data_IF_039397611888
#
_entry.id   IF_039397611888
#
_cell.length_a   1.000
_cell.length_b   1.000
_cell.length_c   1.000
_cell.angle_alpha   90.00
_cell.angle_beta   90.00
_cell.angle_gamma   90.00
#
_symmetry.space_group_name_H-M   'P 1'
#
loop_
_entity.id
_entity.type
_entity.pdbx_description
1 polymer ?
#
# COMPACT_ATOMS: atom_id res chain seq x y z
N UNK A 1 0.37 23.57 17.84
CA UNK A 1 1.10 23.66 16.77
C UNK A 1 2.47 22.22 16.39
N UNK A 2 2.74 21.72 15.54
CA UNK A 2 3.87 21.04 15.10
C UNK A 2 4.07 21.36 13.89
N UNK A 3 5.26 20.91 13.85
CA UNK A 3 6.46 21.43 12.32
C UNK A 3 7.06 19.52 12.29
N UNK A 4 7.44 19.80 10.70
CA UNK A 4 8.61 19.00 10.40
C UNK A 4 8.60 19.31 8.24
N UNK A 5 9.99 18.67 8.55
CA UNK A 5 10.04 18.56 6.79
C UNK A 5 9.20 17.74 6.02
N UNK A 6 8.48 18.05 5.14
CA UNK A 6 7.50 17.65 4.50
C UNK A 6 8.16 17.26 3.03
N UNK A 7 9.10 17.39 2.94
CA UNK A 7 10.01 17.03 1.50
C UNK A 7 10.60 15.84 1.74
N UNK A 8 11.10 14.84 0.84
CA UNK A 8 12.20 14.03 1.00
C UNK A 8 13.67 14.56 1.60
N UNK A 9 14.22 13.83 2.27
CA UNK A 9 15.97 14.49 2.80
C UNK A 9 16.81 13.76 1.46
N UNK A 10 17.38 14.93 1.08
CA UNK A 10 18.58 14.98 0.07
C UNK A 10 18.80 16.45 -0.72
N UNK A 11 19.29 17.13 -1.87
CA UNK A 11 19.55 17.78 -2.19
C UNK A 11 18.83 17.86 -3.15
N UNK A 12 17.96 19.04 -3.11
CA UNK A 12 16.86 19.41 -4.13
C UNK A 12 16.64 20.56 -4.35
N UNK A 13 16.12 20.93 -5.77
CA UNK A 13 15.69 22.69 -5.17
C UNK A 13 14.99 23.29 -4.78
N UNK A 14 13.74 22.69 -4.31
CA UNK A 14 12.93 23.00 -2.74
C UNK A 14 12.73 22.13 -2.10
N UNK A 15 12.68 22.41 -0.27
CA UNK A 15 12.67 21.83 0.33
C UNK A 15 11.18 22.38 0.79
N UNK A 16 10.18 21.89 1.92
CA UNK A 16 9.28 22.42 2.22
C UNK A 16 9.20 21.97 3.93
N UNK A 17 9.09 23.24 4.68
CA UNK A 17 8.78 22.67 5.79
C UNK A 17 7.60 23.17 6.66
N UNK A 18 6.63 22.40 7.05
CA UNK A 18 4.61 22.62 7.23
C UNK A 18 4.86 22.81 8.36
N UNK A 19 4.23 23.42 9.16
CA UNK A 19 3.65 24.05 9.77
C UNK A 19 1.91 24.02 10.15
N UNK A 20 1.77 23.18 11.08
CA UNK A 20 -0.04 23.09 11.56
C UNK A 20 -0.35 23.56 13.14
N UNK A 21 -1.60 24.05 13.32
CA UNK A 21 -2.31 24.17 14.28
C UNK A 21 -2.84 25.59 14.89
N UNK A 22 -3.45 25.50 15.48
CA UNK A 22 -3.30 27.39 16.28
C UNK A 22 -2.22 27.92 16.46
N UNK A 23 -2.21 29.07 16.03
CA UNK A 23 -1.41 29.88 15.93
C UNK A 23 -0.19 29.57 14.77
N UNK A 24 -0.01 28.85 13.70
CA UNK A 24 0.72 28.21 12.53
C UNK A 24 1.05 29.94 11.83
N UNK A 25 0.61 30.50 11.33
CA UNK A 25 0.77 31.87 10.69
C UNK A 25 1.88 32.82 11.76
N UNK A 26 1.33 32.96 13.24
CA UNK A 26 2.16 33.44 14.07
C UNK A 26 3.48 33.25 14.20
N UNK A 27 3.83 31.78 14.36
CA UNK A 27 4.61 31.24 14.66
C UNK A 27 6.04 31.14 13.43
N UNK A 28 5.27 31.32 12.19
CA UNK A 28 5.44 31.12 10.46
C UNK A 28 6.14 32.54 10.77
N UNK A 29 5.16 33.24 10.79
CA UNK A 29 5.66 34.94 10.76
C UNK A 29 6.80 35.53 11.73
N UNK A 30 7.34 34.69 13.10
CA UNK A 30 8.09 34.98 13.54
C UNK A 30 9.46 34.56 12.87
N UNK A 31 9.97 33.38 11.67
CA UNK A 31 10.66 33.04 10.97
C UNK A 31 10.98 33.61 9.96
N UNK A 32 9.68 33.84 9.48
CA UNK A 32 9.62 34.42 8.12
C UNK A 32 9.37 36.08 7.51
N UNK A 33 10.30 36.36 7.45
CA UNK A 33 9.92 37.94 6.90
C UNK A 33 9.37 38.32 5.43
N UNK A 34 7.85 39.12 5.06
CA UNK A 34 8.15 38.91 3.21
C UNK A 34 8.24 40.39 2.69
N UNK A 35 8.74 39.81 1.85
CA UNK A 35 9.34 41.07 0.84
C UNK A 35 8.76 42.94 0.79
N UNK A 36 7.03 42.53 0.78
CA UNK A 36 6.44 43.21 0.75
C UNK A 36 6.14 44.37 2.04
N UNK A 37 6.64 43.53 3.61
CA UNK A 37 6.83 44.13 4.48
C UNK A 37 5.25 44.22 5.22
N UNK A 38 4.51 43.11 4.92
CA UNK A 38 3.08 42.92 5.63
C UNK A 38 3.20 41.84 6.53
N UNK A 39 3.09 41.75 7.23
CA UNK A 39 2.91 40.45 8.66
C UNK A 39 2.14 39.15 7.45
N UNK A 40 2.56 37.99 7.62
CA UNK A 40 1.85 36.97 7.21
C UNK A 40 0.65 36.79 7.62
N UNK A 41 0.05 37.13 9.11
CA UNK A 41 -1.16 36.96 9.50
C UNK A 41 -2.18 37.92 8.54
N UNK A 42 -1.71 38.44 8.17
CA UNK A 42 -2.64 39.29 6.76
C UNK A 42 -2.57 38.85 5.62
N UNK A 43 -2.16 37.57 5.01
CA UNK A 43 -2.47 36.47 4.20
C UNK A 43 -3.82 36.18 4.32
N UNK A 44 -4.24 36.07 2.61
CA UNK A 44 -5.27 35.36 2.77
C UNK A 44 -5.80 33.90 2.41
N UNK A 45 -5.94 33.03 2.41
CA UNK A 45 -6.11 31.68 2.78
C UNK A 45 -5.42 31.46 1.15
N UNK A 46 -4.55 29.99 1.14
CA UNK A 46 -3.97 29.82 -0.85
C UNK A 46 -3.29 31.32 -0.98
N UNK A 47 -2.37 32.50 -0.54
CA UNK A 47 -2.13 32.78 -0.93
C UNK A 47 -0.54 32.45 -0.78
N UNK A 48 0.49 32.41 -1.58
CA UNK A 48 1.31 32.31 -1.76
C UNK A 48 2.50 33.87 -1.44
N UNK A 49 3.29 34.24 -0.18
CA UNK A 49 4.11 35.18 -0.10
C UNK A 49 5.12 34.93 0.15
N UNK A 50 5.94 36.13 -0.86
CA UNK A 50 7.69 35.58 -1.69
C UNK A 50 8.59 36.87 -0.23
N UNK A 51 9.85 35.98 0.50
CA UNK A 51 9.64 36.92 1.43
C UNK A 51 11.55 35.89 1.70
N UNK A 52 11.57 36.04 2.92
CA UNK A 52 13.23 35.50 3.62
C UNK A 52 12.84 34.66 4.58
N UNK A 53 13.61 33.47 4.92
CA UNK A 53 13.77 32.65 6.09
C UNK A 53 14.63 33.95 6.99
N UNK A 54 14.15 34.20 7.96
CA UNK A 54 15.25 35.54 9.42
C UNK A 54 15.10 34.28 10.70
N UNK A 55 16.18 34.61 10.93
CA UNK A 55 17.13 34.41 12.09
C UNK A 55 16.31 34.84 13.35
N UNK A 56 16.89 34.66 14.48
CA UNK A 56 16.57 35.51 15.74
C UNK A 56 17.12 37.05 16.24
N UNK A 57 18.14 36.89 14.99
CA UNK A 57 19.14 38.17 14.87
C UNK A 57 18.31 38.96 13.71
N UNK A 58 17.30 38.13 12.58
CA UNK A 58 17.15 38.98 11.74
C UNK A 58 18.21 38.89 10.68
N UNK A 59 19.16 38.13 10.92
CA UNK A 59 19.82 37.17 9.54
C UNK A 59 19.02 36.84 8.69
N UNK A 60 19.44 36.90 7.23
CA UNK A 60 19.11 36.27 6.35
C UNK A 60 19.19 34.77 6.52
N UNK A 61 18.68 33.95 6.61
CA UNK A 61 18.93 32.15 6.36
C UNK A 61 18.90 31.75 5.07
N UNK A 62 17.77 32.09 3.79
CA UNK A 62 17.53 31.58 3.02
C UNK A 62 15.82 32.71 1.78
N UNK A 63 16.40 32.37 0.70
CA UNK A 63 14.84 32.97 -0.10
C UNK A 63 13.60 32.10 0.16
N UNK A 64 12.57 32.35 0.45
CA UNK A 64 11.46 31.79 0.17
C UNK A 64 9.96 32.18 0.03
N UNK A 65 9.28 30.91 -0.19
CA UNK A 65 7.71 31.17 -0.29
C UNK A 65 7.00 30.49 1.21
N UNK A 66 6.47 31.70 1.31
CA UNK A 66 5.46 30.92 2.36
C UNK A 66 3.86 30.94 1.83
N UNK A 67 3.54 29.68 1.89
CA UNK A 67 2.18 29.67 1.53
C UNK A 67 1.10 29.46 3.04
N UNK A 68 0.26 29.97 2.76
CA UNK A 68 -0.92 29.85 4.04
C UNK A 68 -2.17 29.14 3.29
N UNK A 69 -2.20 28.57 4.33
CA UNK A 69 -3.45 27.61 3.99
C UNK A 69 -4.23 28.11 5.83
N UNK A 70 -5.84 28.29 5.50
CA UNK A 70 -6.78 28.64 6.75
C UNK A 70 -8.10 27.81 7.29
N UNK A 71 -7.49 27.36 8.19
CA UNK A 71 -8.61 26.64 8.50
C UNK A 71 -10.59 27.04 8.19
N UNK A 72 -11.01 26.32 7.80
CA UNK A 72 -11.05 24.61 7.30
C UNK A 72 -10.47 24.21 6.23
N UNK A 73 -10.15 24.85 5.57
CA UNK A 73 -9.53 24.68 4.03
C UNK A 73 -8.24 24.35 4.23
N UNK A 74 -7.52 23.60 4.56
CA UNK A 74 -6.17 23.19 4.61
C UNK A 74 -6.54 21.42 4.86
N UNK A 75 -4.90 21.08 4.74
CA UNK A 75 -4.66 19.17 4.62
C UNK A 75 -4.94 18.93 6.21
N UNK A 76 -4.54 19.69 7.10
CA UNK A 76 -5.20 19.04 8.67
C UNK A 76 -6.52 20.01 9.02
N UNK A 77 -7.21 20.45 8.50
CA UNK A 77 -8.76 21.50 8.57
C UNK A 77 -8.02 22.39 9.81
N UNK A 78 -6.85 22.76 10.07
CA UNK A 78 -5.93 23.70 11.40
C UNK A 78 -5.61 24.51 9.96
N UNK A 79 -4.70 25.91 10.87
CA UNK A 79 -4.10 26.68 9.96
C UNK A 79 -2.97 26.43 9.90
N UNK A 80 -2.54 26.47 8.49
CA UNK A 80 -1.31 25.60 7.99
C UNK A 80 -0.41 26.71 7.03
N UNK A 81 0.91 26.53 7.63
CA UNK A 81 1.79 27.23 7.02
C UNK A 81 3.09 26.14 5.71
N UNK A 82 2.88 26.19 4.83
CA UNK A 82 4.34 26.09 3.99
C UNK A 82 5.39 27.02 4.08
N UNK A 83 6.54 26.60 4.55
CA UNK A 83 7.70 27.55 4.20
C UNK A 83 8.61 26.60 3.34
N UNK A 84 8.18 27.74 1.69
CA UNK A 84 9.57 26.77 0.86
C UNK A 84 10.28 27.02 0.74
N UNK A 85 11.90 26.57 0.76
CA UNK A 85 12.94 27.09 1.06
C UNK A 85 13.97 25.86 -0.20
N UNK A 86 14.79 26.50 -0.15
CA UNK A 86 15.94 25.60 -1.25
C UNK A 86 16.58 24.20 -0.26
N UNK A 87 16.64 23.40 -0.86
CA UNK A 87 15.80 21.82 -0.66
C UNK A 87 17.35 21.59 0.00
N UNK A 88 18.83 22.79 0.83
CA UNK A 88 19.74 22.04 0.86
C UNK A 88 19.12 21.32 2.25
N UNK A 89 19.93 20.25 3.23
CA UNK A 89 20.11 19.92 4.11
C UNK A 89 20.07 21.12 5.06
N UNK A 90 21.28 21.70 5.57
CA UNK A 90 21.53 22.93 6.45
C UNK A 90 20.51 23.62 6.70
N UNK A 91 20.03 23.91 5.16
CA UNK A 91 18.79 25.63 5.28
C UNK A 91 17.37 24.63 5.94
N UNK A 92 17.21 23.92 5.21
CA UNK A 92 16.02 22.81 6.12
C UNK A 92 15.93 22.57 7.66
N UNK A 93 17.22 22.42 7.76
CA UNK A 93 17.37 22.18 9.28
C UNK A 93 17.74 23.19 10.38
N UNK A 94 18.13 24.15 10.17
CA UNK A 94 18.00 25.50 10.28
C UNK A 94 16.86 26.31 10.27
N UNK A 95 16.07 26.00 9.29
CA UNK A 95 14.70 26.13 9.40
C UNK A 95 13.58 25.50 10.32
N UNK A 96 13.83 24.42 10.10
CA UNK A 96 12.98 23.76 11.12
C UNK A 96 13.58 23.88 12.55
N UNK A 97 14.43 24.22 13.11
CA UNK A 97 14.77 24.30 14.93
C UNK A 97 14.49 25.68 14.72
N UNK A 98 14.16 26.86 14.37
CA UNK A 98 13.53 28.57 14.18
C UNK A 98 12.43 28.00 14.50
N UNK A 99 11.74 27.34 13.42
CA UNK A 99 10.27 27.11 14.07
C UNK A 99 9.81 26.10 15.17
N UNK A 100 10.63 25.81 16.05
CA UNK A 100 10.80 24.96 17.35
C UNK A 100 11.05 26.02 18.01
N UNK A 101 12.09 27.05 18.23
CA UNK A 101 12.23 27.91 18.77
C UNK A 101 10.89 29.19 18.82
N UNK A 102 10.41 29.05 17.85
CA UNK A 102 9.00 30.21 17.50
C UNK A 102 7.73 29.14 18.28
N UNK A 103 7.93 28.45 18.54
CA UNK A 103 6.97 27.73 19.41
C UNK A 103 6.53 26.58 19.17
N UNK A 104 6.49 25.93 17.69
CA UNK A 104 6.17 24.55 17.27
C UNK A 104 6.58 23.78 17.89
N UNK A 105 6.02 22.42 18.34
CA UNK A 105 6.79 21.14 18.58
C UNK A 105 7.27 20.57 17.08
N UNK A 106 7.93 19.20 17.54
CA UNK A 106 8.68 18.66 16.56
C UNK A 106 7.29 17.54 16.45
N UNK A 107 6.83 17.06 14.62
CA UNK A 107 5.68 16.46 14.62
C UNK A 107 5.98 15.20 14.54
N UNK A 108 4.96 14.09 15.42
CA UNK A 108 5.41 12.94 15.10
C UNK A 108 4.70 12.39 13.52
N UNK A 109 5.75 11.08 13.63
CA UNK A 109 4.99 10.24 12.26
C UNK A 109 3.68 10.00 12.11
N UNK A 110 3.24 10.41 10.80
CA UNK A 110 2.06 10.72 10.20
C UNK A 110 0.83 11.59 11.06
N UNK A 111 1.17 12.61 11.86
CA UNK A 111 0.72 13.51 12.21
C UNK A 111 -0.33 14.61 12.01
N UNK A 112 0.26 14.82 10.51
CA UNK A 112 -0.60 15.57 9.98
C UNK A 112 -1.54 15.09 9.47
N UNK A 113 -1.52 13.92 8.72
CA UNK A 113 -2.53 12.73 8.46
C UNK A 113 -3.29 12.34 9.47
N UNK A 114 -2.72 11.86 10.67
CA UNK A 114 -3.56 11.69 12.22
C UNK A 114 -4.48 12.71 12.00
N UNK A 115 -4.30 14.30 12.03
CA UNK A 115 -5.10 15.47 12.08
C UNK A 115 -6.33 15.44 11.17
N UNK A 116 -5.20 15.32 10.22
CA UNK A 116 -6.98 15.35 9.00
C UNK A 116 -7.77 14.16 9.09
N UNK A 117 -7.28 13.14 9.79
CA UNK A 117 -8.47 12.53 10.08
C UNK A 117 -8.86 12.32 11.45
N UNK A 118 -8.91 12.92 11.97
CA UNK A 118 -9.52 13.19 13.69
C UNK A 118 -10.60 14.68 13.20
N UNK A 119 -9.97 15.53 12.58
CA UNK A 119 -10.63 16.47 11.93
C UNK A 119 -11.89 16.34 11.08
N UNK A 120 -11.86 14.70 10.66
CA UNK A 120 -13.55 14.49 9.83
C UNK A 120 -13.13 14.83 8.03
N UNK A 121 -11.81 14.88 7.99
CA UNK A 121 -10.74 15.33 6.33
C UNK A 121 -10.98 14.10 5.36
N UNK A 122 -10.35 13.21 6.32
CA UNK A 122 -9.94 12.05 6.06
C UNK A 122 -10.57 10.70 6.54
N UNK A 123 -11.52 9.90 5.98
CA UNK A 123 -11.42 9.01 6.86
C UNK A 123 -10.14 7.44 7.10
N UNK A 124 -10.15 6.62 7.82
CA UNK A 124 -9.44 5.95 8.22
C UNK A 124 -8.63 4.99 6.93
N UNK A 125 -8.71 4.64 6.02
CA UNK A 125 -8.89 3.91 5.04
C UNK A 125 -8.49 5.29 3.96
N UNK A 126 -8.89 6.15 3.46
CA UNK A 126 -8.17 7.00 3.01
C UNK A 126 -6.98 8.03 3.75
N UNK A 127 -7.07 8.02 4.66
CA UNK A 127 -5.93 8.29 5.37
C UNK A 127 -4.28 7.19 4.95
N UNK A 128 -4.65 6.06 5.35
CA UNK A 128 -3.93 4.87 4.82
C UNK A 128 -3.40 4.52 3.51
N UNK A 129 -4.18 5.45 2.37
CA UNK A 129 -3.86 5.24 0.89
C UNK A 129 -3.37 6.69 0.59
N UNK A 130 -3.37 7.63 1.65
CA UNK A 130 -1.96 8.70 1.50
C UNK A 130 -0.70 7.95 1.13
N UNK A 131 -0.34 7.30 2.19
CA UNK A 131 1.17 6.72 2.36
C UNK A 131 0.84 5.54 1.11
N UNK A 132 0.00 4.66 0.77
CA UNK A 132 -0.41 3.37 -0.48
C UNK A 132 0.32 4.28 -2.08
N UNK A 133 0.07 6.00 -2.04
CA UNK A 133 0.31 6.37 -3.24
C UNK A 133 1.25 7.31 -2.64
N UNK A 134 2.39 7.47 -2.31
CA UNK A 134 3.63 7.79 -1.59
C UNK A 134 4.53 6.81 -2.07
N UNK A 135 3.84 5.21 -1.37
CA UNK A 135 4.80 3.61 -1.97
C UNK A 135 4.41 3.24 -2.79
N UNK A 136 3.63 3.70 -3.61
CA UNK A 136 3.07 3.02 -5.31
C UNK A 136 4.73 2.77 -5.93
N UNK A 137 4.63 2.07 -6.92
CA UNK A 137 5.80 1.36 -7.56
C UNK A 137 5.56 1.03 -8.98
N UNK A 138 4.03 0.82 -9.22
CA UNK A 138 3.83 0.80 -10.95
C UNK A 138 2.46 1.73 -10.41
N UNK A 139 1.92 1.79 -12.09
CA UNK A 139 1.19 2.51 -12.16
C UNK A 139 -0.64 1.85 -11.85
N UNK A 140 -0.22 0.69 -11.95
CA UNK A 140 -1.51 0.24 -11.23
C UNK A 140 -1.85 0.51 -9.84
N UNK A 141 -0.64 -0.25 -9.02
CA UNK A 141 -0.80 0.25 -7.48
C UNK A 141 -1.06 1.78 -7.19
N UNK A 142 -0.88 2.58 -8.19
CA UNK A 142 -0.76 4.09 -8.07
C UNK A 142 -2.74 4.69 -8.23
N UNK A 143 -3.06 3.94 -8.90
CA UNK A 143 -4.49 3.80 -9.34
C UNK A 143 -5.35 2.97 -8.01
N UNK A 144 -4.75 2.11 -8.12
CA UNK A 144 -5.68 1.42 -6.69
C UNK A 144 -5.33 2.69 -5.65
N UNK A 145 -4.30 2.73 -5.20
CA UNK A 145 -4.31 3.98 -3.67
C UNK A 145 -4.93 4.96 -4.22
N UNK A 146 -5.17 5.84 -5.34
CA UNK A 146 -5.78 7.20 -6.07
C UNK A 146 -7.31 6.45 -6.03
N UNK A 147 -7.93 5.50 -5.88
CA UNK A 147 -9.03 5.17 -5.65
C UNK A 147 -9.43 5.12 -4.74
N UNK A 148 -8.73 4.82 -3.49
CA UNK A 148 -8.96 4.46 -2.06
C UNK A 148 -9.03 6.21 -1.32
N UNK A 149 -8.14 6.63 -1.70
CA UNK A 149 -7.94 8.25 -1.29
C UNK A 149 -9.42 9.27 -1.61
N UNK A 150 -9.51 8.70 -2.98
CA UNK A 150 -11.08 9.33 -3.11
C UNK A 150 -12.40 8.69 -2.71
N UNK A 151 -12.52 7.71 -2.18
CA UNK A 151 -12.95 7.19 -1.34
C UNK A 151 -13.92 5.92 -1.64
N UNK A 152 -13.41 5.55 -3.12
CA UNK A 152 -14.14 4.57 -3.58
C UNK A 152 -14.50 3.38 -2.36
N UNK A 153 -13.44 2.99 -1.42
CA UNK A 153 -13.47 1.83 -0.81
C UNK A 153 -14.79 2.18 0.22
N UNK A 154 -14.46 3.49 1.04
CA UNK A 154 -15.06 3.86 2.12
C UNK A 154 -16.47 3.82 1.79
N UNK A 155 -16.79 4.39 -0.07
CA UNK A 155 -18.33 4.91 0.10
C UNK A 155 -19.09 3.24 -0.32
N UNK A 156 -18.07 2.31 -0.75
CA UNK A 156 -18.81 0.94 -0.54
C UNK A 156 -19.49 0.14 0.73
N UNK A 157 -18.21 1.02 1.35
CA UNK A 157 -18.46 0.46 3.17
C UNK A 157 -19.74 1.13 4.21
N UNK A 158 -19.70 2.51 3.86
CA UNK A 158 -20.88 3.44 4.20
C UNK A 158 -22.06 2.80 3.76
N UNK A 159 -22.41 2.61 2.47
CA UNK A 159 -23.71 2.15 1.88
C UNK A 159 -23.85 0.94 2.61
N UNK A 160 -23.29 0.06 2.67
CA UNK A 160 -23.47 -1.29 3.46
C UNK A 160 -23.86 -1.26 4.72
N UNK A 161 -23.23 -0.01 5.68
CA UNK A 161 -23.54 -0.01 6.54
C UNK A 161 -24.72 0.93 6.94
N UNK A 162 -25.08 2.08 6.19
CA UNK A 162 -26.76 2.20 5.84
C UNK A 162 -27.69 1.72 5.59
N UNK A 163 -27.31 0.36 5.01
CA UNK A 163 -28.19 -0.87 4.67
C UNK A 163 -28.55 -1.82 6.21
N UNK A 164 -27.51 -1.82 7.02
CA UNK A 164 -27.70 -2.38 7.86
C UNK A 164 -28.31 -2.22 8.89
N UNK A 165 -28.09 -0.33 9.04
CA UNK A 165 -28.51 0.47 9.92
C UNK A 165 -30.26 0.62 9.59
N UNK A 166 -30.43 0.42 8.33
CA UNK A 166 -32.32 0.51 7.97
C UNK A 166 -32.91 -1.01 8.82
N UNK A 167 -31.67 -1.92 8.58
CA UNK A 167 -32.71 -3.45 9.09
C UNK A 167 -32.78 -3.02 10.35
N UNK A 168 -31.27 -2.02 11.92
CA UNK A 168 -31.93 -2.51 12.79
C UNK A 168 -33.16 -1.70 12.91
N UNK A 169 -33.03 -0.32 12.17
CA UNK A 169 -33.88 0.80 13.00
C UNK A 169 -35.77 -0.04 12.36
N UNK A 170 -35.75 -0.98 11.43
CA UNK A 170 -37.27 -1.37 10.97
C UNK A 170 -37.18 -2.53 12.24
N UNK A 171 -36.21 -3.46 12.59
CA UNK A 171 -36.35 -4.60 13.94
C UNK A 171 -37.34 -3.61 15.20
N UNK A 172 -36.41 -3.12 15.16
CA UNK A 172 -36.79 -1.71 16.62
C UNK A 172 -38.05 -1.33 16.33
N UNK A 173 -38.37 -0.68 15.52
CA UNK A 173 -39.92 -0.43 15.12
C UNK A 173 -40.51 -1.50 15.59
N UNK A 174 -40.51 -2.69 15.17
CA UNK A 174 -41.23 -3.90 14.86
C UNK A 174 -41.18 -4.31 16.41
N UNK A 175 -40.59 -4.15 17.30
CA UNK A 175 -40.06 -4.55 18.63
C UNK A 175 -41.37 -3.76 19.66
N UNK A 176 -40.77 -2.65 19.53
CA UNK A 176 -41.75 -1.68 20.18
C UNK A 176 -43.25 -1.11 19.54
N UNK A 177 -43.47 -1.81 18.40
CA UNK A 177 -44.98 -1.54 17.67
C UNK A 177 -45.14 -3.19 17.06
N UNK A 178 -45.67 -3.94 18.01
CA UNK A 178 -46.07 -5.43 18.01
C UNK A 178 -47.20 -6.07 17.51
N UNK A 179 -48.14 -5.00 17.44
CA UNK A 179 -49.79 -4.45 16.88
C UNK A 179 -50.07 -5.00 15.16
N UNK A 180 -48.36 -4.32 14.43
CA UNK A 180 -48.21 -4.84 12.97
C UNK A 180 -47.82 -6.26 12.36
N UNK A 181 -49.16 -7.42 12.17
CA UNK A 181 -48.55 -8.24 11.58
C UNK A 181 -47.21 -8.11 10.56
N UNK A 182 -46.24 -7.68 10.70
CA UNK A 182 -45.14 -7.55 9.98
C UNK A 182 -43.92 -8.74 10.17
N UNK A 183 -44.35 -9.39 11.00
CA UNK A 183 -42.76 -10.33 11.31
C UNK A 183 -42.66 -11.13 10.39
N UNK A 184 -42.58 -11.74 9.56
CA UNK A 184 -42.70 -12.79 8.16
C UNK A 184 -42.17 -12.20 7.47
N UNK A 185 -42.46 -11.02 6.61
CA UNK A 185 -42.18 -10.53 5.38
C UNK A 185 -41.09 -9.87 6.03
N UNK A 186 -40.97 -8.77 7.33
CA UNK A 186 -39.30 -8.52 7.80
C UNK A 186 -38.70 -9.43 7.53
N UNK A 187 -38.91 -10.61 8.39
CA UNK A 187 -37.90 -11.50 8.47
C UNK A 187 -37.08 -11.82 6.99
N UNK A 188 -38.02 -12.13 5.75
CA UNK A 188 -37.68 -12.64 4.73
C UNK A 188 -36.71 -11.43 3.67
N UNK A 189 -37.26 -10.30 3.90
CA UNK A 189 -36.85 -9.31 3.24
C UNK A 189 -34.98 -8.83 4.47
N UNK A 190 -34.81 -9.08 5.60
CA UNK A 190 -33.56 -8.63 6.50
C UNK A 190 -32.57 -9.56 5.73
N UNK A 191 -33.03 -11.08 5.87
CA UNK A 191 -32.61 -12.29 5.29
C UNK A 191 -31.86 -11.86 3.44
N UNK A 192 -32.48 -11.24 2.90
CA UNK A 192 -32.49 -11.27 1.67
C UNK A 192 -31.65 -10.34 1.80
N UNK A 193 -31.94 -9.20 2.27
CA UNK A 193 -30.24 -7.87 2.48
C UNK A 193 -29.29 -8.29 2.92
N UNK A 194 -29.28 -9.23 3.61
CA UNK A 194 -28.19 -9.60 4.48
C UNK A 194 -27.22 -10.78 3.43
N UNK A 195 -27.71 -11.21 2.61
CA UNK A 195 -27.32 -12.18 1.83
C UNK A 195 -26.42 -11.38 0.54
N UNK A 196 -27.06 -9.96 0.28
CA UNK A 196 -26.19 -9.44 -0.73
C UNK A 196 -25.08 -8.84 0.02
N UNK A 197 -25.21 -7.98 0.83
CA UNK A 197 -24.39 -7.59 1.99
C UNK A 197 -23.14 -8.90 1.79
N UNK A 198 -23.38 -9.68 2.01
CA UNK A 198 -22.43 -10.73 2.17
C UNK A 198 -21.81 -11.12 0.43
N UNK A 199 -22.81 -11.09 0.24
CA UNK A 199 -21.84 -11.22 -1.36
C UNK A 199 -20.73 -9.82 -2.22
N UNK A 200 -21.51 -8.78 -1.19
CA UNK A 200 -20.26 -7.79 -1.68
C UNK A 200 -19.14 -8.24 -0.29
N UNK A 201 -19.12 -8.38 0.50
CA UNK A 201 -17.69 -8.83 1.43
C UNK A 201 -17.42 -9.77 0.90
N UNK A 202 -17.49 -11.12 0.19
CA UNK A 202 -16.77 -11.97 -0.45
C UNK A 202 -16.59 -11.37 -1.42
N UNK A 203 -16.77 -10.82 -2.25
CA UNK A 203 -16.30 -9.66 -3.82
C UNK A 203 -14.90 -9.02 -2.97
N UNK A 204 -15.12 -8.26 -2.54
CA UNK A 204 -14.07 -7.26 -1.85
C UNK A 204 -12.98 -8.41 -1.03
N UNK A 205 -13.57 -9.68 -0.70
CA UNK A 205 -12.30 -10.51 0.25
C UNK A 205 -11.71 -10.96 -1.17
N UNK A 206 -12.38 -11.65 -1.96
CA UNK A 206 -11.37 -11.72 -2.85
C UNK A 206 -9.96 -11.11 -3.49
N UNK A 207 -10.79 -9.98 -3.48
CA UNK A 207 -9.51 -9.19 -4.34
C UNK A 207 -8.42 -8.66 -3.09
N UNK A 208 -8.05 -9.43 -2.10
CA UNK A 208 -7.54 -9.31 -0.82
C UNK A 208 -5.98 -10.11 -1.34
N UNK A 209 -5.61 -10.46 -1.52
CA UNK A 209 -4.35 -11.57 -2.34
C UNK A 209 -3.98 -10.68 -3.72
N UNK A 210 -4.24 -10.09 -4.34
CA UNK A 210 -3.77 -9.17 -5.46
C UNK A 210 -3.83 -7.77 -4.70
N UNK A 211 -4.99 -7.18 -3.96
CA UNK A 211 -4.49 -5.56 -3.22
C UNK A 211 -3.50 -5.52 -2.37
N UNK A 212 -2.98 -6.65 -1.60
CA UNK A 212 -2.29 -6.86 -0.93
C UNK A 212 -0.54 -6.48 -1.63
N UNK A 213 -0.30 -7.90 -3.20
CA UNK A 213 0.67 -7.48 -3.95
C UNK A 213 0.76 -6.51 -4.52
N UNK A 214 -0.07 -5.89 -4.90
CA UNK A 214 -0.10 -4.72 -5.57
C UNK A 214 0.49 -3.67 -4.67
N UNK A 215 0.16 -3.19 -3.57
CA UNK A 215 0.88 -2.17 -2.27
C UNK A 215 1.84 -2.70 -1.95
N UNK A 216 2.36 -3.68 -1.56
CA UNK A 216 3.57 -4.33 -1.08
C UNK A 216 4.32 -4.89 -1.40
N UNK A 217 4.27 -5.50 -3.09
CA UNK A 217 4.93 -6.34 -4.37
C UNK A 217 4.69 -7.66 -3.75
N UNK A 218 5.22 -8.39 -4.93
CA UNK A 218 5.48 -9.93 -4.76
C UNK A 218 6.31 -10.35 -4.69
N UNK A 219 6.97 -10.45 -3.39
CA UNK A 219 8.37 -10.96 -2.79
C UNK A 219 8.95 -12.15 -3.92
N UNK A 220 9.61 -12.07 -4.59
CA UNK A 220 10.05 -12.60 -5.79
C UNK A 220 11.88 -13.12 -5.36
N UNK A 221 11.95 -14.74 -5.79
CA UNK A 221 13.29 -15.27 -6.05
C UNK A 221 14.07 -15.53 -7.00
N UNK A 222 15.00 -15.06 -7.45
CA UNK A 222 15.27 -15.41 -8.72
C UNK A 222 16.19 -16.21 -8.43
N UNK A 223 16.43 -17.81 -8.69
CA UNK A 223 17.13 -18.89 -8.44
C UNK A 223 17.52 -19.41 -9.60
N UNK A 224 18.29 -20.30 -9.83
CA UNK A 224 19.55 -20.92 -11.05
C UNK A 224 20.62 -21.28 -10.64
N UNK A 225 21.44 -22.07 -11.21
CA UNK A 225 23.03 -22.37 -11.74
C UNK A 225 23.91 -20.43 -12.06
N UNK A 226 25.39 -20.82 -11.63
CA UNK A 226 25.75 -19.96 -12.12
C UNK A 226 25.44 -19.81 -14.18
N UNK A 227 25.80 -18.38 -14.71
CA UNK A 227 25.53 -18.63 -15.63
C UNK A 227 24.82 -18.57 -16.59
N UNK A 228 23.41 -19.25 -15.78
CA UNK A 228 22.18 -19.61 -16.76
C UNK A 228 21.19 -18.34 -17.12
N UNK A 229 21.61 -17.09 -16.32
CA UNK A 229 21.01 -16.01 -17.18
C UNK A 229 20.29 -15.28 -16.41
N UNK A 230 20.36 -15.52 -15.01
CA UNK A 230 19.53 -14.49 -13.80
C UNK A 230 20.07 -13.43 -13.40
N UNK A 231 20.71 -12.39 -13.95
CA UNK A 231 21.42 -11.33 -13.96
C UNK A 231 20.93 -10.48 -15.40
N UNK A 232 20.76 -11.45 -16.64
CA UNK A 232 20.43 -11.10 -17.65
C UNK A 232 18.36 -11.24 -17.30
N UNK A 233 17.87 -11.76 -16.73
CA UNK A 233 16.68 -11.80 -16.57
C UNK A 233 16.59 -10.43 -15.90
N UNK A 234 17.23 -10.52 -14.96
CA UNK A 234 17.16 -9.39 -13.88
C UNK A 234 16.85 -8.05 -14.57
N UNK A 235 17.76 -8.05 -15.14
CA UNK A 235 18.34 -6.84 -15.88
C UNK A 235 16.90 -6.25 -17.22
N UNK A 236 16.70 -7.58 -17.60
CA UNK A 236 15.29 -7.17 -18.95
C UNK A 236 13.93 -6.76 -17.95
N UNK A 237 13.76 -7.82 -16.62
CA UNK A 237 12.78 -6.95 -15.99
C UNK A 237 12.65 -5.40 -15.29
N UNK A 238 14.30 -5.20 -15.08
CA UNK A 238 14.38 -3.91 -14.83
C UNK A 238 14.06 -2.93 -16.04
N UNK A 239 14.21 -2.87 -16.99
CA UNK A 239 14.52 -2.43 -17.91
C UNK A 239 13.35 -1.96 -18.91
N UNK A 240 12.01 -2.87 -18.88
CA UNK A 240 10.63 -2.90 -19.54
C UNK A 240 9.90 -1.95 -19.29
N UNK A 241 10.35 -1.45 -17.97
CA UNK A 241 9.53 0.21 -17.57
C UNK A 241 10.65 0.28 -16.36
N UNK A 242 11.07 1.41 -16.80
CA UNK A 242 11.84 2.48 -16.23
C UNK A 242 12.02 2.35 -14.56
N UNK A 243 12.42 1.31 -13.64
CA UNK A 243 12.69 1.34 -12.42
C UNK A 243 12.90 2.91 -12.02
N UNK A 244 12.01 3.46 -11.35
CA UNK A 244 11.97 5.13 -10.77
C UNK A 244 13.03 4.35 -9.22
N UNK A 245 14.41 4.47 -9.59
CA UNK A 245 15.40 3.89 -8.75
C UNK A 245 15.10 5.19 -7.74
N UNK A 246 14.59 5.58 -6.58
CA UNK A 246 14.63 5.82 -5.35
C UNK A 246 15.57 5.71 -4.54
N UNK A 247 16.75 5.96 -4.38
CA UNK A 247 17.46 5.67 -2.81
C UNK A 247 16.63 6.63 -2.44
N UNK A 248 16.12 5.95 -1.08
CA UNK A 248 15.68 6.32 0.16
C UNK A 248 16.24 6.24 1.12
N UNK A 249 16.57 7.51 1.54
CA UNK A 249 17.73 7.52 2.66
C UNK A 249 16.81 6.99 4.38
N UNK A 250 17.47 5.86 4.51
CA UNK A 250 16.88 5.25 5.72
C UNK A 250 16.37 4.11 5.83
N UNK A 251 16.34 3.17 4.94
CA UNK A 251 16.60 1.55 5.02
C UNK A 251 17.79 1.26 5.29
N UNK A 252 17.20 0.52 6.68
CA UNK A 252 19.19 0.06 6.97
C UNK A 252 20.00 -1.13 6.09
N UNK A 253 21.09 -1.13 6.07
CA UNK A 253 21.99 -1.79 4.90
C UNK A 253 21.92 -3.04 4.92
N UNK A 254 20.95 -4.20 5.27
CA UNK A 254 20.60 -5.65 4.93
C UNK A 254 19.91 -5.88 4.02
N UNK A 255 19.88 -5.71 3.30
CA UNK A 255 19.22 -5.94 1.85
C UNK A 255 18.87 -5.05 0.43
N UNK A 256 19.74 -5.06 -0.23
CA UNK A 256 19.39 -4.32 -1.73
C UNK A 256 18.16 -4.95 -2.26
N UNK A 257 17.25 -4.41 -2.01
CA UNK A 257 15.69 -4.91 -2.82
C UNK A 257 15.88 -4.13 -4.02
N UNK A 258 15.74 -4.73 -4.91
CA UNK A 258 14.81 -3.53 -5.76
C UNK A 258 13.13 -4.04 -6.65
N UNK A 259 13.13 -2.98 -7.24
CA UNK A 259 11.76 -3.43 -7.51
C UNK A 259 11.55 -3.14 -8.99
N UNK A 260 10.87 -4.23 -9.79
CA UNK A 260 10.55 -4.33 -11.12
C UNK A 260 9.02 -4.30 -11.60
N UNK A 261 8.45 -3.45 -12.49
CA UNK A 261 7.17 -3.66 -12.97
C UNK A 261 6.53 -4.76 -14.15
N UNK A 262 5.75 -5.29 -13.66
CA UNK A 262 5.96 -6.28 -14.71
C UNK A 262 3.66 -7.12 -14.53
N UNK A 263 4.19 -5.79 -15.87
CA UNK A 263 2.47 -5.92 -15.97
C UNK A 263 1.46 -5.46 -15.08
N UNK A 264 1.86 -4.31 -15.05
CA UNK A 264 1.51 -3.57 -13.30
C UNK A 264 1.17 -4.33 -12.13
N UNK A 265 2.22 -5.42 -11.86
CA UNK A 265 2.32 -5.81 -10.82
C UNK A 265 4.07 -5.56 -10.22
N UNK A 266 4.13 -5.00 -9.39
CA UNK A 266 5.52 -5.03 -8.36
C UNK A 266 6.45 -5.76 -7.80
N UNK A 267 7.21 -6.50 -8.58
CA UNK A 267 7.98 -7.36 -8.20
C UNK A 267 9.34 -7.10 -6.96
N UNK A 268 9.19 -7.65 -5.77
CA UNK A 268 10.22 -6.74 -4.86
C UNK A 268 10.96 -8.09 -4.72
N UNK A 269 12.39 -8.16 -5.79
CA UNK A 269 13.23 -9.00 -6.05
C UNK A 269 14.67 -9.34 -4.33
N UNK A 270 14.38 -10.11 -3.85
CA UNK A 270 15.35 -10.58 -3.00
C UNK A 270 17.02 -10.79 -3.69
N UNK A 271 17.58 -10.10 -3.23
CA UNK A 271 19.28 -10.35 -2.84
C UNK A 271 19.72 -9.90 -4.36
N UNK A 272 19.49 -8.58 -4.88
CA UNK A 272 20.20 -7.95 -6.20
C UNK A 272 21.30 -8.18 -6.48
N UNK A 273 21.86 -7.85 -5.32
CA UNK A 273 23.60 -8.09 -4.96
C UNK A 273 24.14 -8.79 -5.52
N UNK A 274 23.44 -10.57 -4.66
CA UNK A 274 24.28 -11.78 -5.10
C UNK A 274 23.78 -11.88 -6.60
N UNK A 275 22.93 -11.57 -7.28
CA UNK A 275 22.83 -11.69 -8.67
C UNK A 275 23.47 -10.79 -9.45
N UNK A 276 23.94 -9.84 -9.45
CA UNK A 276 24.88 -9.02 -9.82
C UNK A 276 26.13 -9.21 -9.77
N UNK A 277 26.42 -9.98 -8.95
CA UNK A 277 28.10 -10.05 -8.42
C UNK A 277 28.35 -11.00 -9.35
N UNK A 278 29.21 -10.90 -10.51
CA UNK A 278 29.67 -11.40 -11.34
C UNK A 278 31.02 -12.18 -11.16
N UNK A 279 31.21 -13.58 -11.40
CA UNK A 279 32.87 -14.06 -11.21
C UNK A 279 33.52 -14.58 -10.20
N UNK A 280 33.60 -15.93 -10.37
CA UNK A 280 34.81 -16.55 -9.33
C UNK A 280 34.85 -16.92 -7.91
N UNK A 281 34.10 -16.30 -6.97
CA UNK A 281 34.76 -16.13 -5.81
C UNK A 281 33.29 -16.93 -5.01
N UNK A 282 32.11 -17.29 -5.43
CA UNK A 282 30.79 -17.26 -4.88
C UNK A 282 29.92 -18.25 -5.01
N UNK A 283 31.14 -19.47 -6.26
CA UNK A 283 30.52 -20.76 -6.34
C UNK A 283 29.81 -21.90 -5.26
N UNK A 284 30.45 -21.80 -4.11
CA UNK A 284 29.83 -22.36 -2.75
C UNK A 284 28.74 -21.99 -2.03
N UNK A 285 28.32 -20.50 -2.33
CA UNK A 285 27.61 -19.92 -1.12
C UNK A 285 25.94 -20.11 -2.35
N UNK A 286 26.14 -20.45 -3.31
CA UNK A 286 24.70 -20.30 -4.21
C UNK A 286 23.81 -21.13 -3.52
N UNK A 287 23.65 -22.64 -3.40
CA UNK A 287 22.39 -23.60 -2.93
C UNK A 287 21.97 -23.16 -1.78
N UNK A 288 22.80 -23.17 -0.81
CA UNK A 288 22.58 -22.56 0.73
C UNK A 288 21.69 -21.09 1.19
N UNK A 289 22.20 -20.28 -0.18
CA UNK A 289 21.53 -19.04 -0.26
C UNK A 289 20.13 -18.78 -0.67
N UNK A 290 20.30 -19.51 -2.10
CA UNK A 290 19.15 -20.36 -2.49
C UNK A 290 17.99 -20.86 -1.55
N UNK A 291 18.37 -21.80 -0.84
CA UNK A 291 17.40 -22.23 0.30
C UNK A 291 16.86 -21.71 1.13
N UNK A 292 17.46 -20.10 1.44
CA UNK A 292 16.83 -18.84 2.24
C UNK A 292 15.94 -18.09 1.61
N UNK A 293 16.11 -17.82 0.30
CA UNK A 293 15.40 -17.76 -0.63
C UNK A 293 14.13 -17.53 -0.51
N UNK A 294 14.08 -19.45 -1.16
CA UNK A 294 12.94 -19.89 -1.37
C UNK A 294 11.85 -20.02 -0.15
N UNK A 295 12.71 -20.23 0.91
CA UNK A 295 11.53 -20.28 2.08
C UNK A 295 11.03 -18.51 2.39
N UNK A 296 11.73 -17.39 1.94
CA UNK A 296 10.97 -16.57 2.28
C UNK A 296 9.87 -15.55 0.68
N UNK A 297 10.25 -16.41 0.15
CA UNK A 297 9.95 -15.87 -1.43
C UNK A 297 8.65 -15.98 -1.73
N UNK A 298 7.34 -15.48 -1.97
CA UNK A 298 6.13 -15.30 -2.21
C UNK A 298 6.09 -16.46 -3.36
N UNK A 299 7.10 -15.79 -4.84
CA UNK A 299 6.87 -16.66 -6.24
C UNK A 299 8.73 -16.64 -6.27
N UNK A 300 8.53 -17.89 -6.64
CA UNK A 300 10.03 -18.31 -7.49
C UNK A 300 10.04 -18.33 -9.22
N UNK A 301 11.29 -17.47 -9.30
CA UNK A 301 11.76 -17.59 -10.79
C UNK A 301 12.72 -18.47 -10.63
N UNK A 302 12.83 -19.56 -11.25
CA UNK A 302 13.65 -20.88 -11.39
C UNK A 302 14.38 -20.56 -12.70
N UNK A 303 15.45 -20.58 -12.96
CA UNK A 303 16.18 -20.65 -14.48
C UNK A 303 16.90 -21.95 -14.45
N UNK A 304 16.74 -22.42 -15.80
CA UNK A 304 17.71 -23.60 -16.50
C UNK A 304 17.90 -23.49 -18.17
N UNK A 305 19.00 -23.57 -17.93
CA UNK A 305 19.43 -23.60 -19.48
C UNK A 305 19.29 -24.80 -20.19
N UNK A 306 18.52 -24.05 -21.75
CA UNK A 306 17.95 -25.05 -22.42
C UNK A 306 19.32 -25.72 -24.03
N UNK A 307 20.50 -25.20 -23.65
CA UNK A 307 21.53 -25.62 -24.32
C UNK A 307 22.43 -26.96 -23.80
N UNK A 308 21.99 -27.60 -22.31
CA UNK A 308 22.71 -28.27 -21.69
C UNK A 308 22.29 -29.02 -21.18
N UNK A 309 22.25 -30.85 -20.83
CA UNK A 309 21.54 -31.61 -20.14
C UNK A 309 21.34 -30.91 -19.07
N UNK A 310 20.21 -31.48 -18.35
CA UNK A 310 20.21 -31.75 -16.65
C UNK A 310 21.07 -32.15 -15.85
N UNK A 311 21.86 -31.77 -14.65
CA UNK A 311 22.89 -32.65 -13.88
C UNK A 311 22.22 -32.38 -12.58
N UNK A 312 23.03 -32.67 -11.69
CA UNK A 312 22.53 -32.78 -10.22
C UNK A 312 22.42 -31.69 -9.41
N UNK A 313 22.82 -30.42 -9.67
CA UNK A 313 22.88 -29.41 -9.00
C UNK A 313 21.27 -28.57 -9.65
N UNK A 314 20.52 -29.03 -10.76
CA UNK A 314 19.40 -28.68 -11.69
C UNK A 314 17.94 -29.39 -10.75
N UNK A 315 18.66 -30.36 -10.60
CA UNK A 315 17.68 -31.86 -9.91
C UNK A 315 17.29 -31.39 -8.66
N UNK A 316 18.45 -30.58 -8.03
CA UNK A 316 18.02 -29.73 -6.21
C UNK A 316 17.51 -28.75 -6.35
N UNK A 317 17.63 -27.94 -7.33
CA UNK A 317 16.28 -26.48 -7.70
C UNK A 317 15.18 -27.17 -7.93
N UNK A 318 15.10 -28.10 -8.72
CA UNK A 318 13.73 -28.91 -8.90
C UNK A 318 13.64 -29.26 -7.19
N UNK A 319 14.18 -29.74 -6.60
CA UNK A 319 14.04 -30.42 -5.47
C UNK A 319 13.11 -28.90 -4.31
N UNK A 320 13.62 -27.76 -4.41
CA UNK A 320 13.31 -26.74 -3.38
C UNK A 320 12.42 -26.15 -3.87
N UNK A 321 12.00 -26.23 -5.38
CA UNK A 321 10.75 -25.48 -5.89
C UNK A 321 9.53 -26.32 -5.53
N UNK A 322 9.46 -27.20 -5.32
CA UNK A 322 8.62 -28.48 -5.24
C UNK A 322 7.04 -27.88 -3.91
N UNK A 323 6.56 -28.01 -4.45
CA UNK A 323 5.24 -27.28 -3.42
C UNK A 323 5.62 -26.06 -3.17
N UNK A 324 5.80 -25.18 -4.02
CA UNK A 324 5.80 -23.86 -3.57
C UNK A 324 5.50 -23.08 -4.72
N UNK A 325 5.20 -21.66 -4.82
CA UNK A 325 4.84 -21.06 -5.96
C UNK A 325 6.06 -20.75 -6.63
N UNK A 326 5.82 -21.29 -7.81
CA UNK A 326 6.65 -21.40 -8.85
C UNK A 326 6.57 -21.09 -10.27
N UNK A 327 7.37 -20.56 -11.18
CA UNK A 327 7.76 -20.50 -12.02
C UNK A 327 8.91 -21.42 -13.25
N UNK A 328 9.11 -22.01 -13.55
CA UNK A 328 10.04 -22.88 -14.36
C UNK A 328 10.76 -21.53 -15.84
N UNK A 329 11.68 -21.61 -15.75
CA UNK A 329 12.18 -20.27 -16.89
C UNK A 329 13.27 -21.58 -17.93
N UNK A 330 12.93 -21.78 -18.85
CA UNK A 330 13.74 -22.19 -19.34
C UNK A 330 14.43 -21.33 -20.61
N UNK A 331 15.80 -21.15 -20.25
CA UNK A 331 16.33 -19.71 -20.80
C UNK A 331 17.39 -20.48 -21.59
N UNK A 332 17.95 -19.43 -22.85
CA UNK A 332 19.40 -19.72 -23.38
C UNK A 332 18.25 -20.42 -24.56
N UNK A 333 16.93 -20.32 -25.28
CA UNK A 333 16.34 -20.72 -26.66
C UNK A 333 16.30 -20.37 -28.13
N UNK A 334 17.51 -19.01 -27.64
CA UNK A 334 18.37 -18.56 -29.19
C UNK A 334 19.70 -19.74 -29.25
N UNK A 335 19.64 -20.86 -28.43
CA UNK A 335 20.93 -21.73 -28.79
C UNK A 335 20.13 -23.13 -29.25
N UNK A 336 21.10 -24.11 -29.13
CA UNK A 336 20.03 -25.36 -30.10
C UNK A 336 19.80 -25.80 -29.02
N UNK A 337 18.46 -26.41 -28.43
CA UNK A 337 17.98 -26.85 -27.27
C UNK A 337 18.51 -28.00 -26.93
N UNK A 338 18.87 -28.68 -25.83
CA UNK A 338 19.29 -30.16 -25.43
C UNK A 338 17.55 -30.38 -24.24
N UNK A 339 17.48 -29.26 -23.72
CA UNK A 339 16.65 -29.30 -22.94
C UNK A 339 15.34 -28.98 -23.16
N UNK A 340 14.20 -29.25 -23.46
CA UNK A 340 12.77 -28.67 -23.57
C UNK A 340 11.95 -28.75 -22.16
N UNK A 341 10.49 -28.02 -22.73
CA UNK A 341 9.84 -27.86 -22.11
C UNK A 341 9.24 -28.74 -21.39
N UNK A 342 9.01 -29.90 -22.05
CA UNK A 342 7.95 -30.98 -21.95
C UNK A 342 9.34 -31.97 -20.97
N UNK A 343 10.29 -31.96 -20.88
CA UNK A 343 10.82 -32.44 -20.48
C UNK A 343 11.06 -31.89 -18.52
N UNK A 344 11.51 -31.13 -18.71
CA UNK A 344 11.59 -29.99 -16.87
C UNK A 344 9.75 -30.19 -16.55
N UNK A 345 8.91 -30.28 -17.55
CA UNK A 345 7.49 -30.97 -17.28
C UNK A 345 7.23 -32.03 -16.12
N UNK A 346 7.48 -32.76 -16.74
CA UNK A 346 8.18 -33.75 -15.73
C UNK A 346 9.20 -34.12 -14.67
N UNK A 347 9.33 -33.14 -14.21
CA UNK A 347 9.97 -33.18 -12.77
C UNK A 347 8.63 -32.49 -11.77
N UNK A 348 7.84 -31.61 -12.15
CA UNK A 348 7.32 -30.95 -11.23
C UNK A 348 5.83 -31.32 -11.88
N UNK A 349 4.68 -30.40 -11.03
CA UNK A 349 3.59 -30.64 -11.17
C UNK A 349 3.06 -30.37 -12.31
N UNK A 350 1.88 -30.60 -12.94
CA UNK A 350 1.16 -29.75 -14.55
C UNK A 350 0.78 -28.46 -14.22
N UNK A 351 0.37 -27.99 -12.83
CA UNK A 351 0.04 -26.77 -12.68
C UNK A 351 1.25 -25.48 -12.41
N UNK A 352 2.71 -26.20 -12.26
CA UNK A 352 4.07 -25.30 -12.46
C UNK A 352 4.01 -24.69 -14.15
N UNK A 353 3.87 -23.73 -14.36
CA UNK A 353 4.57 -23.30 -15.79
C UNK A 353 5.93 -23.13 -15.46
N UNK A 354 5.97 -23.88 -17.41
CA UNK A 354 7.49 -24.26 -17.28
C UNK A 354 7.32 -22.89 -18.89
N UNK A 355 8.35 -22.18 -19.12
CA UNK A 355 8.05 -21.02 -19.97
C UNK A 355 9.37 -21.06 -20.52
N UNK A 356 9.41 -21.03 -22.04
CA UNK A 356 10.95 -20.94 -22.61
C UNK A 356 11.46 -19.63 -23.02
N UNK A 357 12.19 -19.00 -22.50
CA UNK A 357 12.37 -17.65 -22.81
C UNK A 357 13.86 -16.97 -23.23
N UNK A 358 14.96 -16.68 -24.20
CA UNK A 358 16.07 -15.79 -24.27
C UNK A 358 15.59 -14.34 -23.30
N UNK A 359 16.64 -14.24 -22.57
CA UNK A 359 16.77 -13.33 -22.30
C UNK A 359 17.49 -12.16 -23.05
N UNK A 360 18.12 -12.79 -24.41
CA UNK A 360 19.52 -12.33 -24.95
C UNK A 360 18.52 -11.72 -26.27
N UNK A 361 17.75 -12.20 -26.59
CA UNK A 361 16.53 -11.72 -27.97
C UNK A 361 14.86 -11.42 -26.99
N UNK A 362 14.85 -11.69 -25.43
CA UNK A 362 13.81 -10.64 -25.30
C UNK A 362 12.49 -11.76 -25.42
N UNK A 363 12.58 -13.20 -25.72
CA UNK A 363 11.61 -13.82 -26.09
C UNK A 363 11.01 -14.54 -24.98
N UNK A 364 9.80 -14.58 -25.33
CA UNK A 364 8.85 -15.21 -23.98
C UNK A 364 8.65 -14.57 -22.75
N UNK A 365 9.37 -12.82 -22.49
CA UNK A 365 9.05 -12.02 -21.46
C UNK A 365 7.51 -12.20 -21.51
N UNK A 366 6.97 -11.97 -22.47
CA UNK A 366 5.86 -11.35 -22.32
C UNK A 366 4.60 -12.61 -21.89
N UNK A 367 5.31 -14.29 -22.36
CA UNK A 367 4.43 -15.37 -21.97
C UNK A 367 4.76 -14.93 -19.67
N UNK A 368 5.99 -14.78 -19.71
CA UNK A 368 5.93 -14.88 -18.44
C UNK A 368 5.70 -13.84 -18.07
N UNK A 369 5.08 -12.11 -18.23
CA UNK A 369 4.62 -11.66 -17.47
C UNK A 369 3.23 -11.90 -17.48
N UNK A 370 2.43 -12.62 -18.52
CA UNK A 370 1.08 -13.45 -18.68
C UNK A 370 0.62 -14.22 -17.33
N UNK A 371 2.08 -14.95 -17.13
CA UNK A 371 1.76 -16.16 -16.25
C UNK A 371 1.80 -15.80 -14.20
N UNK A 372 2.73 -14.16 -14.26
CA UNK A 372 2.68 -13.78 -13.05
C UNK A 372 1.71 -12.79 -12.94
N UNK A 373 0.69 -12.46 -13.45
CA UNK A 373 -0.21 -11.92 -13.92
C UNK A 373 -1.91 -12.81 -13.44
N UNK A 374 -1.71 -14.14 -14.20
CA UNK A 374 -2.65 -14.94 -13.87
C UNK A 374 -2.55 -15.18 -12.42
N UNK A 375 -1.61 -15.72 -12.18
CA UNK A 375 -1.45 -15.48 -10.58
C UNK A 375 -1.56 -14.70 -9.45
N UNK A 376 -1.17 -14.15 -10.04
CA UNK A 376 -1.79 -12.71 -8.64
C UNK A 376 -3.32 -12.49 -8.89
N UNK A 377 -4.09 -12.42 -10.03
CA UNK A 377 -5.25 -12.54 -10.14
C UNK A 377 -5.79 -13.62 -10.35
N UNK A 378 -5.61 -14.57 -10.02
CA UNK A 378 -5.84 -15.85 -9.85
C UNK A 378 -7.38 -15.91 -8.54
N UNK A 379 -8.79 -15.99 -9.18
CA UNK A 379 -9.74 -16.07 -8.02
C UNK A 379 -10.44 -14.33 -8.19
N UNK A 380 -9.55 -13.38 -8.79
CA UNK A 380 -9.98 -12.64 -8.55
C UNK A 380 -10.61 -12.24 -9.78
N UNK A 381 -11.98 -11.60 -9.58
CA UNK A 381 -13.03 -11.39 -10.57
C UNK A 381 -12.40 -9.89 -10.78
N UNK A 382 -11.48 -9.41 -11.49
CA UNK A 382 -11.52 -7.83 -11.76
C UNK A 382 -12.46 -7.22 -11.53
N UNK A 383 -12.27 -6.37 -10.58
CA UNK A 383 -13.37 -5.66 -10.02
C UNK A 383 -13.44 -4.54 -10.91
N UNK A 384 -14.66 -4.58 -11.22
CA UNK A 384 -15.52 -3.18 -11.57
C UNK A 384 -14.84 -1.99 -10.81
N UNK A 385 -14.23 -0.98 -11.26
CA UNK A 385 -13.75 0.61 -10.71
C UNK A 385 -12.55 0.01 -9.50
N UNK A 386 -11.76 -1.15 -9.73
CA UNK A 386 -10.16 -1.03 -9.06
C UNK A 386 -10.64 -0.88 -7.26
N UNK A 387 -11.38 -1.56 -6.65
CA UNK A 387 -11.97 -1.06 -4.79
C UNK A 387 -11.20 -2.77 -4.72
N UNK A 388 -9.93 -2.54 -4.01
CA UNK A 388 -9.41 -3.55 -3.53
C UNK A 388 -9.13 -3.53 -2.31
N UNK A 389 -8.70 -4.52 -1.11
CA UNK A 389 -8.68 -4.70 -0.20
C UNK A 389 -7.14 -4.85 -0.10
N UNK A 390 -6.01 -4.04 0.76
CA UNK A 390 -4.83 -3.77 0.49
C UNK A 390 -4.15 -4.36 1.64
N UNK A 391 -4.77 -4.57 2.76
CA UNK A 391 -3.83 -4.72 3.99
C UNK A 391 -4.69 -6.20 4.97
N UNK A 392 -3.92 -6.83 5.81
CA UNK A 392 -4.69 -7.60 6.59
C UNK A 392 -5.52 -7.50 7.45
N UNK A 393 -5.89 -6.32 8.20
CA UNK A 393 -6.42 -5.97 9.03
C UNK A 393 -7.74 -5.65 8.07
N UNK A 394 -7.93 -5.11 7.47
CA UNK A 394 -9.30 -4.89 6.37
C UNK A 394 -9.63 -5.97 6.45
N UNK A 395 -8.77 -7.38 5.94
CA UNK A 395 -9.73 -8.56 5.00
C UNK A 395 -10.06 -9.44 6.79
N UNK A 396 -9.55 -8.96 7.79
CA UNK A 396 -9.79 -9.74 8.63
C UNK A 396 -11.28 -9.34 9.61
N UNK A 397 -10.77 -7.69 9.53
CA UNK A 397 -12.57 -6.86 9.99
C UNK A 397 -13.80 -7.16 8.84
N UNK A 398 -13.47 -7.33 7.53
CA UNK A 398 -14.44 -8.10 6.94
C UNK A 398 -14.94 -8.98 6.81
N UNK A 399 -13.87 -10.24 7.45
CA UNK A 399 -14.53 -11.56 7.58
C UNK A 399 -15.42 -11.47 9.09
N UNK A 400 -14.78 -11.43 10.10
CA UNK A 400 -15.50 -10.43 10.88
C UNK A 400 -17.41 -10.28 10.76
N UNK A 401 -17.02 -9.20 10.13
CA UNK A 401 -18.43 -8.64 9.59
C UNK A 401 -19.46 -9.52 9.01
N UNK A 402 -18.73 -10.69 7.87
CA UNK A 402 -19.57 -11.68 7.50
C UNK A 402 -19.48 -12.61 8.62
N UNK A 403 -18.61 -13.15 9.26
CA UNK A 403 -19.50 -13.93 10.75
C UNK A 403 -20.66 -13.32 11.18
N UNK A 404 -20.70 -12.13 11.76
CA UNK A 404 -21.75 -11.89 12.10
C UNK A 404 -22.92 -11.58 11.57
N UNK A 405 -23.01 -11.88 10.21
CA UNK A 405 -23.88 -11.46 9.31
C UNK A 405 -24.58 -12.77 8.76
N UNK A 406 -23.74 -13.91 9.31
CA UNK A 406 -23.86 -15.26 8.68
C UNK A 406 -24.62 -15.46 10.22
N UNK A 407 -24.26 -15.14 11.39
CA UNK A 407 -24.58 -15.48 12.54
C UNK A 407 -26.53 -15.05 12.69
N UNK A 408 -26.39 -13.74 11.85
CA UNK A 408 -28.07 -13.08 11.65
C UNK A 408 -28.70 -14.35 10.89
N UNK A 409 -28.11 -14.61 10.08
CA UNK A 409 -28.96 -15.47 8.69
C UNK A 409 -29.52 -16.81 9.85
N UNK A 410 -28.38 -17.64 10.51
CA UNK A 410 -28.91 -18.52 11.08
C UNK A 410 -30.09 -18.32 12.34
N UNK A 411 -29.94 -17.18 13.06
CA UNK A 411 -30.55 -16.89 13.74
C UNK A 411 -32.31 -16.47 13.00
N UNK A 412 -32.32 -16.14 12.84
CA UNK A 412 -33.31 -15.83 11.61
C UNK A 412 -33.82 -17.70 11.06
N UNK A 413 -33.25 -18.33 10.92
CA UNK A 413 -33.29 -19.61 10.58
C UNK A 413 -33.75 -20.73 11.31
N UNK A 414 -33.40 -20.22 12.86
CA UNK A 414 -33.43 -20.95 14.40
C UNK A 414 -34.73 -20.52 14.38
N UNK A 415 -35.36 -19.36 14.14
CA UNK A 415 -36.75 -18.62 14.30
C UNK A 415 -36.54 -18.30 15.54
N UNK A 416 -35.38 -17.57 16.21
CA UNK A 416 -35.24 -17.04 17.29
C UNK A 416 -35.27 -15.60 16.76
N UNK A 417 -35.91 -14.82 18.31
CA UNK A 417 -36.42 -13.93 18.39
C UNK A 417 -36.26 -12.27 17.55
N UNK A 418 -36.91 -11.20 17.27
CA UNK A 418 -36.09 -10.08 16.53
C UNK A 418 -35.12 -9.74 17.19
N UNK A 419 -34.98 -9.17 18.79
CA UNK A 419 -33.75 -8.78 20.12
C UNK A 419 -32.28 -9.86 19.04
N UNK A 420 -32.29 -10.87 18.56
CA UNK A 420 -31.16 -11.57 18.15
C UNK A 420 -30.79 -11.16 17.20
N UNK A 421 -31.73 -11.12 16.36
CA UNK A 421 -30.86 -10.87 14.64
C UNK A 421 -30.33 -9.07 15.01
N UNK A 422 -31.21 -8.22 15.57
CA UNK A 422 -30.59 -6.90 15.96
C UNK A 422 -29.23 -6.93 16.66
N UNK A 423 -29.28 -7.94 17.47
CA UNK A 423 -27.98 -8.14 18.33
C UNK A 423 -26.20 -8.35 17.13
N UNK A 424 -26.79 -9.64 16.34
CA UNK A 424 -26.14 -9.69 15.32
C UNK A 424 -25.33 -8.78 14.11
N UNK A 425 -26.76 -7.88 13.74
CA UNK A 425 -26.59 -6.74 12.66
C UNK A 425 -26.00 -5.84 13.14
N UNK A 426 -26.06 -5.52 14.23
CA UNK A 426 -25.10 -4.17 15.09
C UNK A 426 -23.65 -4.70 15.44
N UNK A 427 -23.30 -5.67 15.72
CA UNK A 427 -22.00 -6.34 15.70
C UNK A 427 -21.32 -6.24 14.45
N UNK A 428 -21.90 -6.55 13.33
CA UNK A 428 -21.44 -6.31 11.82
C UNK A 428 -21.37 -4.89 11.40
N UNK A 429 -22.43 -4.02 12.15
CA UNK A 429 -22.22 -2.81 11.75
C UNK A 429 -21.16 -1.63 12.61
N UNK A 430 -20.90 -2.17 13.64
CA UNK A 430 -19.88 -1.61 14.50
C UNK A 430 -18.73 -2.48 13.62
N UNK A 431 -18.51 -3.54 12.93
CA UNK A 431 -16.78 -4.35 12.43
C UNK A 431 -17.10 -2.97 11.30
N UNK A 432 -18.42 -3.68 10.26
CA UNK A 432 -17.57 -2.24 8.91
C UNK A 432 -16.98 -1.23 9.21
N UNK A 433 -17.50 -0.37 10.98
CA UNK A 433 -17.14 0.87 11.46
C UNK A 433 -15.47 1.03 11.56
N UNK A 434 -15.01 -0.13 11.82
CA UNK A 434 -13.88 -0.17 11.98
C UNK A 434 -12.66 0.15 10.79
N UNK A 435 -13.65 0.27 9.56
CA UNK A 435 -12.46 0.25 8.20
C UNK A 435 -12.58 1.25 8.31
N UNK A 436 -13.64 2.62 8.81
CA UNK A 436 -13.66 3.38 8.08
C UNK A 436 -12.99 4.54 9.73
N UNK A 437 -12.77 4.39 10.68
CA UNK A 437 -12.43 4.81 11.58
C UNK A 437 -13.44 5.32 12.44
N UNK A 438 -14.94 4.74 12.26
CA UNK A 438 -15.61 5.22 13.45
C UNK A 438 -16.20 4.59 14.86
N UNK A 439 -15.57 3.43 14.35
CA UNK A 439 -15.57 2.27 15.46
C UNK A 439 -13.88 2.16 16.51
N UNK A 440 -12.59 3.02 15.77
CA UNK A 440 -11.55 2.33 16.39
C UNK A 440 -10.90 2.83 17.75
N UNK A 441 -10.48 2.04 18.37
CA UNK A 441 -9.63 2.51 19.52
C UNK A 441 -8.44 3.15 19.01
N UNK A 442 -8.32 4.30 19.77
CA UNK A 442 -7.13 5.05 19.57
C UNK A 442 -5.92 4.34 19.57
N UNK A 443 -5.41 3.12 19.82
CA UNK A 443 -4.11 1.90 20.09
C UNK A 443 -4.19 1.89 18.50
N UNK A 444 -4.99 1.32 17.90
CA UNK A 444 -5.15 0.91 16.37
C UNK A 444 -5.02 2.67 15.43
N UNK A 445 -5.10 3.20 15.99
CA UNK A 445 -5.37 4.75 14.89
C UNK A 445 -3.56 4.95 15.11
N UNK A 446 -2.80 5.07 16.50
CA UNK A 446 -2.03 5.18 16.95
C UNK A 446 -0.76 4.52 16.54
N UNK A 447 -0.99 3.32 16.00
CA UNK A 447 -0.12 2.02 15.50
C UNK A 447 -0.33 2.34 14.26
N UNK A 448 -1.44 2.47 13.25
CA UNK A 448 -1.53 2.89 12.00
C UNK A 448 -0.86 4.12 11.73
N UNK A 449 -0.41 5.14 12.04
CA UNK A 449 0.53 6.61 12.37
C UNK A 449 1.21 6.65 12.07
N UNK A 450 1.78 5.67 13.01
CA UNK A 450 3.06 5.23 13.43
C UNK A 450 4.45 4.89 12.34
N UNK A 451 3.24 4.49 11.46
CA UNK A 451 3.98 3.60 10.17
C UNK A 451 4.29 4.58 9.12
N UNK A 452 3.67 5.90 9.09
CA UNK A 452 3.90 7.05 8.29
C UNK A 452 5.59 7.24 8.28
N UNK A 453 5.34 8.46 7.27
CA UNK A 453 6.68 8.97 7.27
C UNK A 453 6.49 10.24 8.19
N UNK A 454 7.47 10.75 8.63
CA UNK A 454 7.46 12.44 9.27
C UNK A 454 7.27 13.36 8.82
N UNK A 455 6.35 14.61 8.46
CA UNK A 455 6.17 15.09 7.59
C UNK A 455 4.84 15.22 6.55
N UNK A 456 4.06 13.50 7.07
CA UNK A 456 3.15 13.00 6.77
C UNK A 456 1.79 13.66 7.47
#
# INVERSE_FOLDING_TARGET
>A
RISAIATPQGEGGIGVIRISGEHALKTAGKVFEAKNGKPLVLAGSHHAVYGHIVDEKGQVVDEALALVMLAPHSYTVEDVVELQCHGGLMTLRKTLELTWKAGARPAERGEFTKRAFLNGRLDLSEAQAVMDIIQARTETSLAMAAGHLTGHFSKGIHAMRHEILGMIAHIEAAIDFPEDEVDDVLTYDIQKNVVEIRNRIAGLLQTAHAGRILRDGLLTAIIGKPNVGKSSLLNSLLREERAIVTDVPGTTRDSIEEYADVGGIPLRIIDTAGIRATDDVVERIGVEKARSYVKEAALILALFDASRPLDAEDEEILKLVRGRDAILLLNKDDLQPVVTAEMLQRHVKKEVPVITISTRTQDGLEELTKAITAKVYAGTQAGQEGTFVTDARQAEVLRQADEHLAAAIRTIEADMGLDFISIDLRSAWEKLGELTGETVGEDIINEIFSKFCIGK
#
